data_IF_453047792020
#
_entry.id   IF_453047792020
#
_cell.length_a   1.000
_cell.length_b   1.000
_cell.length_c   1.000
_cell.angle_alpha   90.00
_cell.angle_beta   90.00
_cell.angle_gamma   90.00
#
_symmetry.space_group_name_H-M   'P 1'
#
loop_
_entity.id
_entity.type
_entity.pdbx_description
1 polymer ?
#
# COMPACT_ATOMS: atom_id res chain seq x y z
N UNK A 1 -2.79 13.12 8.86
CA UNK A 1 -3.74 13.72 8.19
C UNK A 1 -3.27 14.53 7.54
N UNK A 2 -3.80 15.40 6.45
CA UNK A 2 -3.48 16.72 6.07
C UNK A 2 -3.38 17.87 6.54
N UNK A 3 -4.41 17.90 7.89
CA UNK A 3 -4.87 19.42 8.74
C UNK A 3 -3.65 19.20 10.09
N UNK A 4 -2.49 17.57 9.76
CA UNK A 4 -1.56 17.67 10.83
C UNK A 4 -1.95 17.25 12.23
N UNK A 5 -3.39 16.14 12.13
CA UNK A 5 -3.82 15.34 13.08
C UNK A 5 -3.47 13.79 12.62
N UNK A 6 -4.15 12.91 13.54
CA UNK A 6 -3.49 11.39 13.29
C UNK A 6 -4.64 10.91 13.54
N UNK A 7 -4.56 9.91 12.68
CA UNK A 7 -5.79 8.26 12.46
C UNK A 7 -5.21 7.87 13.28
N UNK A 8 -5.70 7.04 14.37
CA UNK A 8 -5.34 6.02 15.43
C UNK A 8 -6.20 5.01 15.12
N UNK A 9 -6.08 3.55 14.95
CA UNK A 9 -6.89 2.57 14.67
C UNK A 9 -6.68 1.42 16.27
N UNK A 10 -6.91 0.88 16.82
CA UNK A 10 -6.72 -0.09 17.67
C UNK A 10 -7.84 -0.96 18.04
N UNK A 11 -7.51 -2.35 17.99
CA UNK A 11 -8.40 -3.34 18.15
C UNK A 11 -9.73 -3.12 17.11
N UNK A 12 -10.40 -2.52 17.42
CA UNK A 12 -12.02 -2.28 16.28
C UNK A 12 -12.21 -0.60 16.09
N UNK A 13 -11.86 0.30 17.56
CA UNK A 13 -11.75 1.16 18.07
C UNK A 13 -11.10 2.04 17.44
N UNK A 14 -11.75 3.33 16.69
CA UNK A 14 -10.76 4.52 15.94
C UNK A 14 -11.02 6.06 16.47
N UNK A 15 -9.66 6.98 16.66
CA UNK A 15 -10.09 7.97 16.78
C UNK A 15 -9.31 9.06 15.87
N UNK A 16 -9.61 10.42 15.69
CA UNK A 16 -8.79 11.35 15.41
C UNK A 16 -8.12 12.27 16.56
N UNK A 17 -6.55 12.60 16.34
CA UNK A 17 -6.03 12.99 17.99
C UNK A 17 -5.15 13.66 17.41
N UNK A 18 -5.18 15.31 18.05
CA UNK A 18 -4.42 16.16 17.86
C UNK A 18 -3.45 15.92 18.67
N UNK A 19 -2.06 15.70 17.99
CA UNK A 19 -0.94 15.58 18.52
C UNK A 19 0.04 16.93 19.51
N UNK A 20 -0.29 17.90 19.08
CA UNK A 20 -0.10 18.82 20.06
C UNK A 20 -0.76 19.47 21.04
N UNK A 21 -2.03 19.14 20.91
CA UNK A 21 -3.02 19.49 22.07
C UNK A 21 -2.86 17.92 22.72
N UNK A 22 -2.95 17.24 22.73
CA UNK A 22 -2.68 16.00 23.46
C UNK A 22 -4.39 15.79 23.77
N UNK A 23 -5.10 15.74 22.60
CA UNK A 23 -6.48 15.26 22.82
C UNK A 23 -7.16 14.70 21.76
N UNK A 24 -8.11 14.21 21.69
CA UNK A 24 -9.08 13.44 20.78
C UNK A 24 -9.78 14.22 20.06
N UNK A 25 -9.66 14.33 19.50
CA UNK A 25 -10.88 15.44 18.24
C UNK A 25 -12.38 15.10 18.39
N UNK A 26 -12.20 13.33 18.20
CA UNK A 26 -13.08 12.77 17.37
C UNK A 26 -12.97 11.35 17.41
N UNK A 27 -14.17 10.56 17.81
CA UNK A 27 -13.96 9.20 18.19
C UNK A 27 -15.11 8.69 17.06
N UNK A 28 -15.11 7.35 16.11
CA UNK A 28 -15.42 6.95 15.08
C UNK A 28 -16.18 5.96 15.75
N UNK A 29 -17.49 5.52 15.03
CA UNK A 29 -18.09 4.25 15.10
C UNK A 29 -16.88 2.92 15.18
N UNK A 30 -17.01 2.03 15.95
CA UNK A 30 -16.48 0.67 15.91
C UNK A 30 -16.49 0.04 14.99
N UNK A 31 -15.40 -0.37 14.23
CA UNK A 31 -15.51 -1.28 13.33
C UNK A 31 -15.95 -2.54 13.33
N UNK A 32 -16.95 -3.30 12.54
CA UNK A 32 -17.44 -4.85 12.72
C UNK A 32 -16.61 -5.56 12.39
N UNK A 33 -16.05 -6.21 12.87
CA UNK A 33 -15.20 -7.66 12.73
C UNK A 33 -14.67 -8.38 13.66
N UNK A 34 -13.58 -8.71 13.49
CA UNK A 34 -12.56 -9.53 14.43
C UNK A 34 -11.58 -8.54 15.01
N UNK A 35 -10.86 -8.39 15.83
CA UNK A 35 -9.46 -8.02 16.45
C UNK A 35 -8.96 -7.72 15.83
N UNK A 36 -7.89 -6.83 15.21
CA UNK A 36 -7.10 -6.20 13.95
C UNK A 36 -5.77 -5.76 14.43
N UNK A 37 -5.35 -5.66 15.56
CA UNK A 37 -4.15 -5.18 16.42
C UNK A 37 -3.40 -5.97 16.85
N UNK A 38 -1.89 -6.38 16.93
CA UNK A 38 -1.50 -7.53 17.39
C UNK A 38 -2.02 -8.13 18.86
N UNK A 39 -2.60 -9.15 18.65
CA UNK A 39 -1.31 -10.31 18.30
C UNK A 39 -2.36 -10.39 16.82
N UNK A 40 -3.59 -10.03 16.33
CA UNK A 40 -4.61 -10.55 15.99
C UNK A 40 -4.15 -9.44 14.99
N UNK A 41 -2.82 -9.44 14.54
CA UNK A 41 -3.18 -8.34 13.18
C UNK A 41 -4.04 -8.55 11.96
N UNK A 42 -4.76 -7.30 11.40
CA UNK A 42 -4.84 -6.53 9.80
C UNK A 42 -3.84 -5.80 9.61
N UNK A 43 -4.16 -5.64 8.09
CA UNK A 43 -3.32 -4.41 7.16
C UNK A 43 -4.24 -3.78 7.12
N UNK A 44 -3.79 -2.29 7.10
CA UNK A 44 -4.40 -0.99 6.86
C UNK A 44 -3.32 -0.57 5.43
N UNK A 45 -4.60 0.23 4.92
CA UNK A 45 -3.25 1.65 4.15
C UNK A 45 -4.30 2.79 3.97
N UNK A 46 -3.82 3.90 3.93
CA UNK A 46 -4.59 5.20 3.53
C UNK A 46 -4.39 5.14 1.69
N UNK A 47 -5.60 5.33 1.24
CA UNK A 47 -6.10 5.47 0.01
C UNK A 47 -5.71 6.13 -0.97
N UNK A 48 -5.17 6.18 -2.33
CA UNK A 48 -4.58 7.54 -2.65
C UNK A 48 -5.23 8.92 -2.88
N UNK A 49 -4.81 9.90 -2.68
CA UNK A 49 -4.86 11.19 -3.21
C UNK A 49 -5.08 11.62 -3.87
N UNK A 50 -6.32 12.34 -4.71
CA UNK A 50 -6.44 12.55 -6.07
C UNK A 50 -7.53 13.64 -6.21
N UNK A 51 -7.25 14.19 -7.30
CA UNK A 51 -8.79 15.38 -7.41
C UNK A 51 -10.25 14.65 -7.39
N UNK A 52 -10.66 13.44 -7.74
CA UNK A 52 -11.72 12.92 -8.05
C UNK A 52 -12.33 12.54 -6.57
N UNK A 53 -11.34 12.43 -5.76
CA UNK A 53 -11.90 12.22 -3.89
C UNK A 53 -11.54 13.84 -3.46
N UNK A 54 -11.51 14.68 -3.97
CA UNK A 54 -10.85 15.84 -3.59
C UNK A 54 -9.92 15.89 -2.46
N UNK A 55 -8.96 15.11 -2.65
CA UNK A 55 -7.80 14.76 -1.99
C UNK A 55 -8.10 14.67 0.08
N UNK A 56 -9.64 13.78 -0.35
CA UNK A 56 -9.91 13.45 1.22
C UNK A 56 -9.42 12.57 1.50
N UNK A 57 -8.82 12.34 2.97
CA UNK A 57 -7.96 10.81 3.17
C UNK A 57 -8.82 9.96 3.28
N UNK A 58 -9.14 8.81 3.20
CA UNK A 58 -9.90 7.63 3.44
C UNK A 58 -8.60 6.20 3.88
N UNK A 59 -8.97 5.72 4.87
CA UNK A 59 -8.59 4.83 5.79
C UNK A 59 -9.44 3.22 5.55
N UNK A 60 -8.53 2.16 4.69
CA UNK A 60 -9.06 0.87 4.38
C UNK A 60 -8.18 0.13 5.39
N UNK A 61 -8.78 -1.15 6.12
CA UNK A 61 -8.34 -1.60 7.17
C UNK A 61 -8.79 -3.09 6.34
N UNK A 62 -7.91 -4.27 6.70
CA UNK A 62 -8.53 -5.61 6.07
C UNK A 62 -7.85 -6.29 7.01
N UNK A 63 -8.92 -7.81 7.30
CA UNK A 63 -8.17 -8.44 7.88
C UNK A 63 -8.52 -9.05 9.46
N UNK A 64 -7.61 -9.59 10.04
CA UNK A 64 -7.29 -9.62 11.60
C UNK A 64 -7.79 -11.01 12.17
N UNK A 65 -8.14 -11.16 13.54
CA UNK A 65 -8.38 -12.33 13.91
C UNK A 65 -8.92 -12.63 15.00
N UNK A 66 -9.50 -13.94 15.90
CA UNK A 66 -10.53 -13.78 17.14
C UNK A 66 -9.73 -13.98 18.11
N UNK A 67 -8.48 -14.86 18.02
CA UNK A 67 -7.54 -14.98 19.14
C UNK A 67 -6.41 -15.55 18.57
N UNK A 68 -5.31 -15.08 19.86
CA UNK A 68 -4.04 -15.82 19.64
C UNK A 68 -3.62 -16.89 20.09
N UNK A 69 -4.26 -18.05 19.13
CA UNK A 69 -4.10 -19.24 19.49
C UNK A 69 -4.28 -20.16 17.87
N UNK A 70 -3.45 -21.64 17.67
CA UNK A 70 -3.03 -21.78 16.66
C UNK A 70 -4.33 -22.65 16.00
N UNK A 71 -4.29 -22.15 14.77
CA UNK A 71 -5.55 -22.47 13.89
C UNK A 71 -6.91 -21.48 14.10
N UNK A 72 -6.82 -20.54 15.19
CA UNK A 72 -7.54 -19.78 15.04
C UNK A 72 -8.64 -19.14 13.56
N UNK A 73 -9.70 -19.07 13.36
CA UNK A 73 -10.14 -18.32 12.04
C UNK A 73 -9.71 -16.69 11.90
N UNK A 74 -9.08 -16.23 10.92
CA UNK A 74 -8.95 -14.94 10.67
C UNK A 74 -10.24 -14.33 10.52
N UNK A 75 -10.01 -12.92 10.08
CA UNK A 75 -11.15 -12.06 9.54
C UNK A 75 -11.20 -11.71 8.02
N UNK A 76 -11.88 -11.88 7.18
CA UNK A 76 -12.26 -11.66 5.97
C UNK A 76 -12.32 -10.11 5.56
N UNK A 77 -12.96 -9.74 6.31
CA UNK A 77 -13.71 -8.29 6.04
C UNK A 77 -12.89 -7.20 6.35
N UNK A 78 -13.35 -6.32 5.65
CA UNK A 78 -12.58 -4.90 4.94
C UNK A 78 -13.32 -4.03 5.47
N UNK A 79 -13.09 -2.37 6.32
CA UNK A 79 -13.73 -1.65 6.68
C UNK A 79 -12.88 -0.40 5.64
N UNK A 80 -13.95 0.39 5.10
CA UNK A 80 -13.19 1.70 4.34
C UNK A 80 -14.17 3.38 5.70
N UNK A 81 -13.14 3.96 5.50
CA UNK A 81 -13.61 5.12 6.60
C UNK A 81 -12.94 6.57 6.17
N UNK A 82 -13.41 7.70 5.80
CA UNK A 82 -12.95 8.91 5.92
C UNK A 82 -13.02 9.65 7.08
N UNK A 83 -11.27 9.36 8.13
CA UNK A 83 -11.59 9.94 8.79
C UNK A 83 -11.87 11.44 9.26
N UNK A 84 -12.09 12.55 8.38
CA UNK A 84 -11.79 13.68 8.09
C UNK A 84 -13.11 14.27 8.03
N UNK A 85 -14.37 13.19 7.30
CA UNK A 85 -15.93 13.47 7.24
C UNK A 85 -16.49 13.91 8.60
N UNK A 86 -17.74 14.62 8.19
CA UNK A 86 -18.49 14.79 9.56
C UNK A 86 -18.75 14.07 9.88
N UNK A 87 -19.33 12.80 9.51
CA UNK A 87 -20.16 11.79 10.05
C UNK A 87 -18.96 10.21 9.90
N UNK A 88 -18.02 10.31 10.09
CA UNK A 88 -17.42 8.94 9.80
C UNK A 88 -18.40 7.14 10.10
N UNK A 89 -18.10 7.21 8.76
CA UNK A 89 -18.80 5.43 9.17
C UNK A 89 -18.13 4.65 8.10
N UNK A 90 -17.98 3.15 8.62
CA UNK A 90 -17.61 2.64 8.20
C UNK A 90 -18.95 1.44 6.73
N UNK A 91 -17.06 1.44 5.72
CA UNK A 91 -17.92 1.17 4.42
C UNK A 91 -17.28 -0.49 4.47
N UNK A 92 -18.36 -0.93 4.87
CA UNK A 92 -17.64 -2.86 4.64
C UNK A 92 -17.73 -3.28 3.17
N UNK A 93 -16.65 -4.31 3.52
CA UNK A 93 -16.34 -5.08 2.34
C UNK A 93 -15.88 -5.99 2.79
N UNK A 94 -15.57 -7.55 1.41
CA UNK A 94 -14.65 -8.63 2.60
C UNK A 94 -13.62 -9.20 1.30
N UNK A 95 -12.68 -9.53 1.57
CA UNK A 95 -11.66 -10.25 0.90
C UNK A 95 -12.67 -11.69 0.63
N UNK A 96 -11.74 -12.31 -0.58
CA UNK A 96 -12.83 -13.92 -1.12
C UNK A 96 -11.86 -14.36 -0.18
N UNK A 97 -10.32 -14.19 0.77
CA UNK A 97 -10.41 -15.01 1.93
C UNK A 97 -9.92 -14.75 3.07
N UNK A 98 -10.38 -15.39 4.24
CA UNK A 98 -9.81 -14.80 5.32
C UNK A 98 -8.57 -14.69 5.85
N UNK A 99 -7.99 -13.57 6.12
CA UNK A 99 -6.84 -13.41 5.82
C UNK A 99 -6.00 -12.01 7.60
N UNK A 100 -5.31 -12.96 8.36
CA UNK A 100 -4.46 -12.79 9.19
C UNK A 100 -3.03 -11.78 8.70
N UNK A 101 -2.56 -10.85 9.33
CA UNK A 101 -1.21 -10.71 8.97
C UNK A 101 -0.64 -10.19 7.50
N UNK A 102 -2.28 -10.01 6.26
CA UNK A 102 -1.99 -9.03 5.38
C UNK A 102 -1.32 -7.94 5.50
N UNK A 103 -0.69 -7.84 4.16
CA UNK A 103 0.03 -6.67 4.13
C UNK A 103 -0.45 -5.53 2.61
N UNK A 104 -1.18 -4.62 2.87
CA UNK A 104 -1.99 -3.99 1.71
C UNK A 104 -0.65 -2.39 1.24
N UNK A 105 -0.76 -2.63 -0.04
CA UNK A 105 0.51 -2.13 -0.77
C UNK A 105 -0.28 -1.02 -1.60
N UNK A 106 -0.25 -0.03 -1.94
CA UNK A 106 -0.67 0.94 -2.89
C UNK A 106 0.01 0.82 -4.53
N UNK A 107 -0.56 0.81 -5.13
CA UNK A 107 0.01 0.52 -6.77
C UNK A 107 -0.19 1.48 -7.92
N UNK A 108 0.47 1.90 -8.73
CA UNK A 108 0.68 3.08 -8.85
C UNK A 108 -0.46 3.40 -10.20
N UNK A 109 -1.48 2.67 -9.91
CA UNK A 109 -2.76 2.49 -10.92
C UNK A 109 -4.12 3.50 -9.78
N UNK A 110 -3.64 3.37 -8.55
CA UNK A 110 -4.60 3.77 -7.59
C UNK A 110 -4.98 2.46 -7.19
N UNK A 111 -4.86 1.32 -7.42
CA UNK A 111 -5.65 0.08 -6.90
C UNK A 111 -4.38 0.10 -5.79
N UNK A 112 -4.99 -1.23 -4.58
CA UNK A 112 -4.46 -2.19 -3.70
C UNK A 112 -4.05 -3.37 -3.63
N UNK A 113 -3.01 -3.97 -3.54
CA UNK A 113 -2.24 -5.05 -3.79
C UNK A 113 -2.34 -5.61 -2.39
N UNK A 114 -3.32 -6.59 -1.84
CA UNK A 114 -3.44 -7.45 -0.37
C UNK A 114 -2.15 -8.67 -0.71
N UNK A 115 -1.73 -9.02 0.36
CA UNK A 115 -0.65 -10.34 -0.05
C UNK A 115 -0.24 -10.77 1.54
N UNK A 116 0.86 -11.26 1.72
CA UNK A 116 1.20 -12.18 2.84
C UNK A 116 -0.13 -12.25 3.98
N UNK A 117 0.50 -13.19 4.83
CA UNK A 117 -0.29 -13.45 6.14
C UNK A 117 -1.14 -15.45 5.49
N UNK A 118 -1.81 -15.09 6.25
CA UNK A 118 -2.59 -17.02 6.94
C UNK A 118 -3.89 -16.46 7.11
N UNK A 119 -4.92 -17.50 6.77
CA UNK A 119 -6.26 -18.01 6.50
C UNK A 119 -6.85 -18.32 7.87
N UNK A 120 -5.14 -18.72 9.11
CA UNK A 120 -6.17 -19.12 10.19
C UNK A 120 -4.49 -19.06 11.37
N UNK A 121 -4.69 -18.55 11.80
CA UNK A 121 -4.04 -18.34 13.83
C UNK A 121 -3.95 -16.93 13.38
N UNK A 122 -2.50 -16.36 14.17
CA UNK A 122 -2.35 -15.37 14.55
C UNK A 122 -0.36 -14.59 15.04
N UNK A 123 -0.80 -13.26 14.87
CA UNK A 123 1.33 -12.94 15.04
C UNK A 123 1.52 -14.24 16.38
N UNK A 124 2.77 -13.74 15.72
CA UNK A 124 3.72 -14.52 16.99
C UNK A 124 4.24 -16.13 16.25
N UNK A 125 5.33 -17.03 17.12
CA UNK A 125 5.72 -17.83 17.12
C UNK A 125 4.71 -18.74 16.86
N UNK A 126 5.06 -20.12 15.80
CA UNK A 126 3.83 -21.37 15.75
C UNK A 126 2.51 -21.05 16.20
N UNK A 127 2.13 -20.34 15.84
CA UNK A 127 0.56 -19.91 15.63
C UNK A 127 -0.18 -19.92 14.41
N UNK A 128 0.57 -19.19 12.96
CA UNK A 128 -0.24 -19.36 11.72
C UNK A 128 -0.20 -20.59 11.34
N UNK A 129 -0.99 -20.85 10.48
CA UNK A 129 -1.93 -22.20 9.79
C UNK A 129 -2.53 -21.84 8.44
N UNK A 130 -2.77 -22.37 7.62
CA UNK A 130 -3.12 -22.91 6.13
C UNK A 130 -2.64 -20.95 5.86
N UNK A 131 -1.41 -20.82 4.91
CA UNK A 131 -0.65 -20.19 4.40
C UNK A 131 -2.18 -19.11 3.25
N UNK A 132 -1.82 -17.73 3.54
CA UNK A 132 -2.51 -17.72 2.03
C UNK A 132 -1.83 -16.92 1.16
N UNK A 133 -1.92 -17.65 0.10
CA UNK A 133 -0.46 -17.76 -0.98
C UNK A 133 -1.01 -16.85 -2.27
N UNK A 134 -2.38 -16.49 -2.20
CA UNK A 134 -2.79 -15.87 -3.66
C UNK A 134 -2.48 -14.02 -3.09
N UNK A 135 -2.03 -13.47 -4.25
CA UNK A 135 -2.47 -12.03 -4.15
C UNK A 135 -3.44 -11.23 -4.53
N UNK A 136 -4.44 -10.92 -4.28
CA UNK A 136 -5.45 -9.70 -3.95
C UNK A 136 -4.89 -8.35 -4.14
N UNK A 137 -5.63 -8.11 -5.77
CA UNK A 137 -6.13 -6.28 -6.04
C UNK A 137 -7.41 -5.96 -5.62
N UNK A 138 -7.50 -5.10 -4.77
CA UNK A 138 -8.66 -4.24 -4.56
C UNK A 138 -9.00 -3.26 -5.32
N UNK A 139 -9.37 -2.59 -6.10
CA UNK A 139 -9.96 -1.60 -6.79
C UNK A 139 -11.17 -0.46 -6.21
N UNK A 140 -10.36 0.47 -5.23
CA UNK A 140 -11.64 1.40 -4.71
C UNK A 140 -12.44 2.12 -5.16
N UNK A 141 -12.32 2.26 -6.52
CA UNK A 141 -13.44 2.81 -7.60
C UNK A 141 -14.41 2.11 -7.73
N UNK A 142 -14.37 1.06 -7.93
CA UNK A 142 -15.37 0.11 -8.27
C UNK A 142 -15.39 -1.14 -7.39
N UNK A 143 -15.32 -1.35 -5.44
CA UNK A 143 -15.40 -1.78 -4.33
C UNK A 143 -15.10 -3.27 -5.00
N UNK A 144 -14.10 -4.24 -5.95
CA UNK A 144 -13.78 -5.37 -6.61
C UNK A 144 -12.51 -5.64 -6.41
N UNK A 145 -12.58 -6.98 -6.04
CA UNK A 145 -11.06 -7.94 -5.75
C UNK A 145 -11.07 -8.70 -6.65
N UNK A 146 -9.75 -8.87 -7.62
CA UNK A 146 -9.23 -9.67 -8.80
C UNK A 146 -7.91 -10.12 -8.13
N UNK A 147 -8.14 -11.71 -8.30
CA UNK A 147 -6.90 -12.24 -8.08
C UNK A 147 -5.80 -12.13 -8.89
N UNK A 148 -4.66 -12.01 -8.54
CA UNK A 148 -3.56 -11.43 -9.52
C UNK A 148 -2.16 -12.46 -9.11
N UNK A 149 -2.32 -13.81 -9.14
CA UNK A 149 -1.04 -14.64 -8.95
C UNK A 149 -0.95 -15.34 -7.50
N UNK A 150 -0.66 -16.42 -7.71
CA UNK A 150 -0.22 -16.84 -5.87
C UNK A 150 1.05 -17.06 -6.05
N UNK A 151 1.60 -17.22 -4.82
CA UNK A 151 2.89 -17.92 -4.60
C UNK A 151 3.26 -19.19 -4.11
N UNK A 152 4.21 -19.94 -3.95
CA UNK A 152 4.25 -21.06 -3.30
C UNK A 152 4.87 -21.14 -2.09
N UNK A 153 5.25 -19.61 -1.50
CA UNK A 153 5.78 -19.54 -0.21
C UNK A 153 5.63 -19.06 0.90
N UNK A 154 4.94 -19.47 1.80
CA UNK A 154 4.68 -19.38 3.26
C UNK A 154 5.12 -17.76 3.53
N UNK A 155 3.97 -16.82 3.59
CA UNK A 155 4.82 -15.28 3.76
C UNK A 155 3.88 -14.98 5.33
N UNK A 156 4.40 -16.10 6.40
CA UNK A 156 3.47 -15.76 7.72
C UNK A 156 4.19 -14.07 8.38
N UNK A 157 4.18 -14.97 9.76
CA UNK A 157 4.86 -13.81 10.84
C UNK A 157 6.02 -13.15 9.92
N UNK A 158 6.46 -11.86 10.35
CA UNK A 158 7.26 -11.43 9.42
C UNK A 158 7.87 -11.42 8.26
N UNK A 159 7.30 -11.43 7.66
CA UNK A 159 7.01 -11.34 6.51
C UNK A 159 6.85 -9.22 6.10
N UNK A 160 7.64 -9.33 4.63
CA UNK A 160 7.01 -7.73 4.25
C UNK A 160 6.77 -7.53 2.41
N UNK A 161 6.51 -6.67 2.16
CA UNK A 161 6.00 -6.25 1.04
C UNK A 161 6.21 -4.42 0.49
N UNK A 162 6.79 -4.66 -0.63
CA UNK A 162 7.26 -2.67 -0.78
C UNK A 162 7.35 -2.59 -2.52
N UNK A 163 6.38 -1.67 -2.77
CA UNK A 163 6.61 -1.17 -4.18
C UNK A 163 7.80 -0.44 -4.54
N UNK A 164 8.55 -0.88 -5.35
CA UNK A 164 9.98 -0.29 -5.65
C UNK A 164 9.93 0.36 -7.16
N UNK A 165 10.82 1.64 -7.11
CA UNK A 165 11.17 2.21 -8.28
C UNK A 165 10.67 2.08 -9.76
N UNK A 166 10.70 0.28 -10.32
CA UNK A 166 10.46 0.27 -11.50
C UNK A 166 9.17 -0.30 -11.38
N UNK A 167 8.47 0.11 -10.31
CA UNK A 167 6.66 0.07 -9.89
C UNK A 167 6.42 -1.51 -9.68
N UNK A 168 7.33 -2.47 -9.75
CA UNK A 168 6.88 -3.94 -9.19
C UNK A 168 7.20 -3.72 -7.28
N UNK A 169 6.45 -5.11 -7.06
CA UNK A 169 6.77 -5.22 -5.32
C UNK A 169 7.65 -6.30 -4.64
N UNK A 170 8.35 -5.55 -4.02
CA UNK A 170 9.52 -6.67 -3.12
C UNK A 170 8.33 -7.47 -2.26
N UNK A 171 8.78 -9.07 -2.26
CA UNK A 171 7.67 -9.26 -1.33
C UNK A 171 8.90 -10.49 -0.72
N UNK A 172 9.37 -10.34 0.31
CA UNK A 172 10.32 -10.39 1.37
C UNK A 172 9.87 -11.06 2.57
N UNK A 173 11.32 -12.14 3.38
CA UNK A 173 11.06 -12.66 5.04
C UNK A 173 10.00 -13.67 4.20
N UNK A 174 10.15 -14.71 5.77
CA UNK A 174 8.84 -14.85 6.60
C UNK A 174 9.92 -15.53 7.93
N UNK A 175 9.40 -15.05 9.10
CA UNK A 175 9.94 -15.95 10.36
C UNK A 175 9.18 -16.26 11.36
N UNK A 176 8.18 -17.31 11.23
CA UNK A 176 7.00 -18.06 12.29
C UNK A 176 7.62 -18.65 13.01
N UNK A 177 9.28 -18.67 13.25
CA UNK A 177 9.22 -19.22 14.39
C UNK A 177 10.53 -18.31 15.15
N UNK A 178 10.67 -19.19 16.67
CA UNK A 178 11.03 -18.61 18.02
C UNK A 178 12.92 -18.84 17.37
N UNK A 179 12.99 -19.73 16.91
CA UNK A 179 14.48 -19.66 16.07
C UNK A 179 14.43 -20.25 14.86
N UNK A 180 15.27 -19.70 13.89
CA UNK A 180 15.34 -19.92 12.76
C UNK A 180 15.74 -21.26 12.16
N UNK A 181 14.34 -21.77 11.25
CA UNK A 181 14.24 -23.40 10.80
C UNK A 181 14.34 -23.13 9.28
N UNK A 182 15.41 -23.97 9.15
CA UNK A 182 15.71 -24.47 7.49
C UNK A 182 14.74 -25.49 7.29
N UNK A 183 14.53 -25.34 5.64
CA UNK A 183 13.73 -26.86 5.13
C UNK A 183 14.49 -27.75 5.42
N UNK A 184 15.64 -28.53 5.95
CA UNK A 184 15.62 -29.61 6.02
C UNK A 184 15.25 -30.31 7.98
N UNK A 185 15.03 -28.93 8.22
CA UNK A 185 14.49 -28.63 10.04
C UNK A 185 12.82 -29.01 9.98
N UNK A 186 11.92 -28.92 9.07
CA UNK A 186 10.55 -28.41 8.55
C UNK A 186 9.80 -29.78 9.12
N UNK A 187 9.19 -30.05 10.06
CA UNK A 187 8.50 -31.22 10.70
C UNK A 187 6.77 -30.66 10.50
N UNK A 188 6.30 -31.10 9.56
CA UNK A 188 5.45 -30.84 9.01
C UNK A 188 3.72 -30.83 10.44
N UNK A 189 4.05 -31.71 11.54
CA UNK A 189 3.00 -31.96 12.33
C UNK A 189 3.77 -31.37 13.39
N UNK A 190 4.94 -30.48 13.76
CA UNK A 190 4.86 -29.82 15.51
C UNK A 190 5.16 -28.20 14.83
N UNK A 191 4.29 -27.57 15.03
CA UNK A 191 3.90 -26.31 14.46
C UNK A 191 4.85 -25.24 14.69
N UNK A 192 6.21 -25.81 15.53
CA UNK A 192 6.90 -24.64 16.22
C UNK A 192 7.99 -24.76 14.85
N UNK A 193 8.03 -26.00 13.45
CA UNK A 193 8.90 -26.09 12.86
C UNK A 193 7.99 -26.19 11.77
N UNK A 194 6.64 -26.28 11.31
CA UNK A 194 5.83 -26.57 10.29
C UNK A 194 6.59 -25.54 8.98
N UNK A 195 6.59 -24.49 9.07
CA UNK A 195 7.10 -23.57 8.27
C UNK A 195 8.80 -23.26 8.32
N UNK A 196 9.51 -22.87 7.35
CA UNK A 196 10.51 -22.86 7.43
C UNK A 196 10.82 -21.12 7.45
N UNK A 197 12.01 -20.58 8.22
CA UNK A 197 12.46 -19.48 8.26
C UNK A 197 12.95 -18.83 6.39
N UNK A 198 11.97 -18.02 6.01
CA UNK A 198 12.50 -17.87 4.41
C UNK A 198 12.97 -16.61 4.19
N UNK A 199 14.53 -17.08 3.55
CA UNK A 199 15.16 -16.29 3.10
C UNK A 199 15.26 -15.47 1.33
N UNK A 200 14.82 -16.37 0.67
CA UNK A 200 13.91 -16.09 -0.44
C UNK A 200 12.91 -14.59 -0.76
N UNK A 201 13.73 -13.73 -1.72
CA UNK A 201 13.03 -13.05 -2.26
C UNK A 201 12.16 -13.23 -3.66
N UNK A 202 11.25 -12.71 -3.55
CA UNK A 202 9.78 -12.61 -4.86
C UNK A 202 9.46 -11.03 -5.17
N UNK A 203 9.73 -11.04 -6.76
CA UNK A 203 9.08 -9.34 -6.93
C UNK A 203 7.91 -9.60 -8.16
N UNK A 204 6.73 -9.70 -7.11
CA UNK A 204 5.48 -9.36 -8.07
C UNK A 204 5.35 -8.44 -8.95
N UNK A 205 4.91 -9.07 -10.09
CA UNK A 205 4.75 -7.92 -11.65
C UNK A 205 3.39 -7.31 -11.86
N UNK A 206 2.89 -5.78 -11.46
CA UNK A 206 1.74 -6.12 -11.12
C UNK A 206 1.19 -5.58 -13.23
N UNK A 207 -0.49 -5.66 -12.98
CA UNK A 207 -1.30 -6.06 -14.58
C UNK A 207 -0.58 -5.21 -15.33
N UNK A 208 0.04 -3.72 -14.98
CA UNK A 208 0.45 -2.31 -15.34
C UNK A 208 1.50 -2.52 -15.97
N UNK A 209 2.25 -3.90 -15.74
CA UNK A 209 3.81 -4.43 -16.51
C UNK A 209 3.94 -5.60 -16.81
N UNK A 210 2.84 -6.03 -16.86
CA UNK A 210 2.80 -7.71 -18.05
C UNK A 210 2.90 -7.59 -19.26
N UNK A 211 3.63 -8.67 -19.46
CA UNK A 211 3.53 -8.60 -21.53
C UNK A 211 4.19 -7.24 -22.06
N UNK A 212 3.79 -6.70 -22.85
CA UNK A 212 4.43 -5.53 -23.93
C UNK A 212 4.02 -4.35 -22.73
N UNK A 213 3.32 -4.08 -21.79
CA UNK A 213 3.25 -3.01 -20.87
C UNK A 213 4.64 -2.72 -20.66
N UNK A 214 5.39 -3.78 -20.39
CA UNK A 214 6.99 -3.58 -19.64
C UNK A 214 7.42 -2.36 -20.72
N UNK A 215 7.62 -2.62 -21.98
CA UNK A 215 8.41 -1.98 -23.21
C UNK A 215 8.03 -0.38 -23.23
N UNK A 216 6.42 -0.55 -23.29
CA UNK A 216 5.78 1.07 -23.31
C UNK A 216 5.67 2.20 -22.26
N UNK A 217 6.66 2.01 -21.30
CA UNK A 217 6.90 2.52 -20.14
C UNK A 217 7.69 4.24 -20.56
N UNK A 218 7.18 4.73 -19.97
CA UNK A 218 7.98 6.40 -20.56
C UNK A 218 9.39 6.25 -20.17
N UNK A 219 10.27 6.50 -20.60
CA UNK A 219 11.70 6.55 -21.03
C UNK A 219 12.32 8.22 -20.47
N UNK A 220 13.95 8.06 -20.11
CA UNK A 220 14.49 9.43 -19.83
C UNK A 220 14.04 10.36 -19.17
N UNK A 221 13.18 10.15 -17.98
CA UNK A 221 12.02 11.01 -17.21
C UNK A 221 13.02 11.91 -16.90
N UNK A 222 13.16 13.55 -16.66
CA UNK A 222 13.92 14.11 -16.08
C UNK A 222 12.56 15.24 -15.38
N UNK A 223 13.16 15.25 -14.19
CA UNK A 223 12.55 16.25 -13.49
C UNK A 223 13.27 18.29 -13.69
N UNK A 224 12.58 19.07 -13.16
CA UNK A 224 13.15 20.66 -13.54
C UNK A 224 14.13 20.80 -12.33
N UNK A 225 13.72 20.06 -11.21
CA UNK A 225 14.22 20.12 -9.84
C UNK A 225 14.03 18.86 -9.05
N UNK A 226 14.39 18.79 -8.14
CA UNK A 226 14.53 17.39 -7.46
C UNK A 226 14.16 17.82 -5.73
N UNK A 227 14.39 18.83 -5.42
CA UNK A 227 14.12 19.79 -4.11
C UNK A 227 12.87 20.69 -4.31
N UNK A 228 11.15 19.90 -4.02
CA UNK A 228 9.78 20.43 -3.69
C UNK A 228 9.45 20.98 -2.75
N UNK A 229 9.21 22.44 -2.88
CA UNK A 229 8.48 23.12 -1.89
C UNK A 229 6.86 22.75 -2.25
N UNK A 230 6.06 22.30 -1.09
CA UNK A 230 4.17 22.87 -1.19
C UNK A 230 3.73 23.13 -2.13
N UNK A 231 4.06 24.57 -2.37
CA UNK A 231 3.52 25.96 -3.43
C UNK A 231 4.07 25.58 -4.48
N UNK A 232 5.18 25.25 -4.91
CA UNK A 232 5.93 25.57 -6.07
C UNK A 232 5.62 24.90 -7.06
N UNK A 233 5.18 25.22 -8.47
CA UNK A 233 5.16 24.21 -9.61
C UNK A 233 7.00 23.61 -10.29
N UNK A 234 6.91 22.29 -10.68
CA UNK A 234 8.06 22.35 -11.85
C UNK A 234 7.58 21.22 -13.21
N UNK A 235 8.56 21.22 -14.24
CA UNK A 235 8.63 20.30 -15.14
C UNK A 235 9.01 18.95 -15.12
N UNK A 236 8.31 18.01 -16.00
CA UNK A 236 8.40 17.03 -16.27
C UNK A 236 8.96 16.34 -17.40
N UNK A 237 10.04 16.03 -18.06
CA UNK A 237 10.16 15.75 -19.27
C UNK A 237 10.27 13.94 -19.79
N UNK A 238 9.64 13.48 -20.49
CA UNK A 238 10.18 12.30 -20.74
C UNK A 238 9.56 12.24 -22.43
N UNK A 239 9.86 10.68 -22.50
CA UNK A 239 10.28 9.69 -24.26
C UNK A 239 9.03 9.02 -23.70
N UNK A 240 8.81 8.53 -25.03
CA UNK A 240 7.58 7.53 -25.24
C UNK A 240 7.49 7.11 -26.96
N UNK A 241 7.35 5.65 -26.81
CA UNK A 241 7.47 5.69 -28.20
C UNK A 241 6.20 5.58 -28.95
N UNK A 242 4.82 5.41 -27.96
CA UNK A 242 3.78 5.56 -28.84
C UNK A 242 2.82 6.99 -28.28
N UNK A 243 1.93 7.23 -29.00
CA UNK A 243 0.75 8.78 -29.02
C UNK A 243 0.46 8.36 -26.80
N UNK A 244 0.64 9.78 -26.73
CA UNK A 244 -0.09 9.82 -25.60
C UNK A 244 -1.58 9.94 -25.14
N UNK A 245 -1.64 9.14 -24.86
CA UNK A 245 -3.82 9.61 -24.61
C UNK A 245 -4.01 10.00 -22.96
N UNK A 246 -3.72 8.98 -21.85
CA UNK A 246 -3.65 9.73 -20.50
C UNK A 246 -2.48 9.75 -19.87
N UNK A 247 -2.08 11.28 -18.74
CA UNK A 247 -1.43 11.09 -18.10
C UNK A 247 -1.34 11.21 -16.46
N UNK A 248 -0.66 10.80 -16.04
CA UNK A 248 -1.07 10.66 -14.33
C UNK A 248 0.08 10.64 -13.84
N UNK A 249 0.41 11.96 -12.91
CA UNK A 249 1.87 12.02 -12.38
C UNK A 249 1.50 11.64 -10.59
N UNK A 250 2.40 10.99 -10.16
CA UNK A 250 2.11 10.42 -8.94
C UNK A 250 3.60 10.77 -7.88
N UNK A 251 3.21 11.26 -6.88
CA UNK A 251 4.21 11.37 -6.01
C UNK A 251 3.72 10.24 -4.67
N UNK A 252 4.83 9.81 -4.62
CA UNK A 252 4.56 8.41 -3.55
C UNK A 252 5.46 8.28 -2.37
N UNK A 253 5.24 8.10 -1.00
CA UNK A 253 6.28 7.67 -0.19
C UNK A 253 5.99 6.47 -0.13
N UNK A 254 6.73 5.54 -0.25
CA UNK A 254 6.73 3.84 0.20
C UNK A 254 6.82 3.69 1.96
N UNK A 255 6.69 4.42 2.48
CA UNK A 255 6.92 4.17 4.17
C UNK A 255 7.97 3.00 4.61
N UNK A 256 7.70 2.20 5.58
CA UNK A 256 8.57 1.80 6.01
C UNK A 256 7.41 0.40 6.73
N UNK A 257 7.93 -0.97 6.43
CA UNK A 257 6.64 -2.07 6.48
C UNK A 257 7.60 -3.17 7.74
N UNK A 258 6.45 -3.43 8.78
CA UNK A 258 7.45 -4.90 9.57
C UNK A 258 5.75 -5.25 10.54
N UNK A 259 5.66 -6.55 10.83
CA UNK A 259 4.90 -6.99 11.44
C UNK A 259 3.50 -6.64 11.11
N UNK A 260 3.40 -6.72 9.52
CA UNK A 260 2.46 -6.16 8.85
C UNK A 260 1.65 -4.64 8.89
N UNK A 261 2.20 -3.97 9.95
CA UNK A 261 2.21 -2.27 9.70
C UNK A 261 3.18 -1.89 8.71
N UNK A 262 2.70 -1.48 7.71
CA UNK A 262 3.16 -0.17 7.00
C UNK A 262 2.75 1.18 7.24
N UNK A 263 3.84 1.96 8.12
CA UNK A 263 3.38 3.58 8.56
C UNK A 263 4.70 4.20 7.19
N UNK A 264 3.53 5.73 7.11
CA UNK A 264 3.70 6.48 5.85
C UNK A 264 4.17 6.32 4.50
N UNK A 265 3.24 5.34 4.28
CA UNK A 265 2.99 4.95 2.67
C UNK A 265 1.88 5.81 2.31
N UNK A 266 2.06 6.77 1.12
CA UNK A 266 1.70 7.97 0.91
C UNK A 266 1.58 7.78 -0.41
N UNK A 267 0.32 7.99 -1.13
CA UNK A 267 0.16 8.35 -2.64
C UNK A 267 -0.83 9.16 -2.97
N UNK A 268 0.07 10.38 -3.62
CA UNK A 268 -0.95 11.70 -4.27
C UNK A 268 -0.58 11.99 -5.76
N UNK A 269 -1.95 12.01 -6.17
CA UNK A 269 -2.01 12.31 -7.81
C UNK A 269 -1.64 14.19 -8.09
N UNK A 270 -0.26 14.49 -8.31
CA UNK A 270 -0.10 15.81 -8.71
C UNK A 270 -1.12 16.39 -9.98
N UNK A 271 -1.29 17.79 -9.32
CA UNK A 271 -2.29 18.32 -10.48
C UNK A 271 -1.65 18.72 -11.70
N UNK A 272 -2.04 18.61 -12.61
CA UNK A 272 -0.98 19.24 -14.36
C UNK A 272 -2.24 19.70 -14.82
N UNK A 273 -2.39 20.39 -15.90
CA UNK A 273 -3.08 20.88 -17.09
C UNK A 273 -2.98 20.44 -18.48
N UNK A 274 -2.42 19.37 -18.59
CA UNK A 274 -3.05 18.90 -19.93
C UNK A 274 -0.52 18.73 -19.87
N UNK A 275 -0.40 18.18 -20.73
CA UNK A 275 1.19 17.82 -21.76
C UNK A 275 0.80 19.07 -23.14
N UNK A 276 2.29 19.04 -23.42
CA UNK A 276 2.77 19.53 -25.07
C UNK A 276 3.92 18.38 -25.16
N UNK A 277 3.78 18.30 -26.71
CA UNK A 277 5.24 17.22 -27.30
C UNK A 277 6.17 18.23 -28.28
N UNK A 278 7.07 18.92 -27.69
CA UNK A 278 8.35 19.32 -28.09
C UNK A 278 8.45 18.56 -29.98
N UNK A 279 9.58 19.65 -30.12
CA UNK A 279 10.06 19.26 -31.61
C UNK A 279 10.63 17.72 -32.04
N UNK A 280 11.21 17.46 -30.85
CA UNK A 280 12.32 16.30 -30.94
C UNK A 280 11.19 14.80 -30.35
N UNK A 281 9.47 15.16 -30.38
CA UNK A 281 9.12 14.27 -29.85
C UNK A 281 8.91 14.07 -28.17
N UNK A 282 9.35 14.42 -27.53
CA UNK A 282 9.29 14.44 -26.08
C UNK A 282 7.93 15.00 -25.58
N UNK A 283 7.62 14.82 -24.41
CA UNK A 283 6.90 15.16 -23.70
C UNK A 283 7.31 16.32 -22.72
N UNK A 284 6.45 17.39 -22.26
CA UNK A 284 6.80 17.83 -21.42
C UNK A 284 5.21 18.56 -20.62
N UNK A 285 5.11 18.19 -19.02
CA UNK A 285 4.30 18.30 -18.62
C UNK A 285 4.46 19.54 -17.08
N UNK A 286 3.81 20.57 -16.91
CA UNK A 286 4.50 21.19 -15.88
C UNK A 286 3.06 20.67 -14.93
N UNK A 287 3.86 20.23 -13.22
CA UNK A 287 2.89 19.76 -12.33
C UNK A 287 2.94 20.51 -11.06
N UNK A 288 2.41 20.52 -10.51
CA UNK A 288 2.33 21.24 -8.42
C UNK A 288 1.58 19.90 -7.75
N UNK A 289 1.54 20.32 -6.34
CA UNK A 289 1.18 19.86 -4.89
C UNK A 289 -0.19 20.67 -5.30
N UNK A 290 -1.13 19.71 -5.08
CA UNK A 290 -3.00 19.95 -4.91
C UNK A 290 -2.90 21.14 -3.46
N UNK A 291 -3.82 22.19 -3.74
CA UNK A 291 -3.73 22.98 -2.84
C UNK A 291 -4.22 22.63 -1.35
N UNK A 292 -3.81 23.12 -0.01
CA UNK A 292 -3.96 22.86 1.21
C UNK A 292 -4.04 21.54 1.30
N UNK A 293 -3.11 20.56 0.81
CA UNK A 293 -2.42 18.72 1.13
C UNK A 293 -0.93 19.76 1.88
N UNK A 294 -0.80 19.01 3.22
CA UNK A 294 0.12 18.84 3.81
C UNK A 294 0.56 17.59 3.98
N UNK A 295 2.03 17.60 3.43
CA UNK A 295 2.23 15.97 3.23
C UNK A 295 3.86 16.07 4.97
N UNK A 296 4.32 14.97 5.15
CA UNK A 296 5.72 15.37 5.60
C UNK A 296 6.46 15.63 4.87
N UNK A 297 7.52 16.13 5.52
CA UNK A 297 8.82 16.56 5.11
C UNK A 297 9.92 15.41 4.42
N UNK A 298 10.67 15.49 3.53
CA UNK A 298 11.61 14.22 3.43
C UNK A 298 11.37 13.14 1.91
N UNK A 299 12.18 12.02 2.03
CA UNK A 299 12.27 11.46 0.54
C UNK A 299 11.02 10.87 0.34
N UNK A 300 10.54 11.29 -0.96
CA UNK A 300 9.41 10.85 -2.19
C UNK A 300 10.29 10.84 -3.56
N UNK A 301 9.16 9.57 -4.09
CA UNK A 301 9.50 9.21 -5.53
C UNK A 301 8.35 10.23 -6.83
N UNK A 302 8.64 10.36 -7.37
CA UNK A 302 7.78 10.89 -8.47
C UNK A 302 7.78 9.48 -9.58
N UNK A 303 6.57 9.56 -10.13
CA UNK A 303 6.20 8.38 -10.91
C UNK A 303 5.24 9.30 -12.10
N UNK A 304 5.88 8.89 -13.35
CA UNK A 304 5.13 9.15 -14.37
C UNK A 304 4.37 8.25 -15.13
N UNK A 305 2.59 8.16 -14.80
CA UNK A 305 2.07 7.11 -15.48
C UNK A 305 1.79 7.38 -16.75
N UNK A 306 2.09 6.60 -18.12
CA UNK A 306 1.17 7.20 -19.39
C UNK A 306 0.78 5.98 -19.33
N UNK A 307 -0.20 6.51 -20.29
CA UNK A 307 -1.16 5.27 -21.08
C UNK A 307 -1.57 4.21 -20.15
N UNK A 308 -1.58 4.41 -18.67
CA UNK A 308 -1.51 3.25 -17.52
C UNK A 308 -0.56 2.45 -17.23
N UNK A 309 0.71 3.06 -18.04
CA UNK A 309 1.99 2.63 -17.72
C UNK A 309 3.22 3.49 -16.62
N UNK A 310 3.84 2.63 -16.16
CA UNK A 310 4.66 3.39 -14.94
C UNK A 310 5.67 3.48 -15.38
N UNK A 311 6.45 4.70 -15.58
CA UNK A 311 8.23 4.55 -15.98
C UNK A 311 9.06 4.23 -14.56
N UNK A 312 10.24 4.47 -14.46
CA UNK A 312 10.94 4.77 -13.35
C UNK A 312 10.67 5.17 -13.03
N UNK A 313 10.62 5.45 -11.33
CA UNK A 313 10.45 6.60 -10.65
C UNK A 313 11.52 7.53 -10.10
N UNK A 314 11.68 8.81 -9.51
CA UNK A 314 12.48 9.49 -9.57
C UNK A 314 12.46 10.20 -8.37
N UNK A 315 13.90 9.63 -7.43
CA UNK A 315 13.74 10.51 -6.11
C UNK A 315 13.40 11.98 -6.12
N UNK A 316 12.71 12.47 -4.96
CA UNK A 316 12.48 14.16 -4.83
C UNK A 316 12.65 14.14 -3.11
N UNK A 317 13.38 15.41 -2.88
CA UNK A 317 12.98 15.66 -1.36
C UNK A 317 11.78 16.60 -1.52
N UNK A 318 10.57 16.91 -0.75
CA UNK A 318 9.62 17.32 -0.24
C UNK A 318 10.14 18.00 1.02
N UNK A 319 9.80 19.51 1.12
CA UNK A 319 9.84 20.66 1.90
C UNK A 319 8.57 21.17 2.35
N UNK A 320 8.46 21.45 3.67
CA UNK A 320 7.14 21.91 4.03
C UNK A 320 7.49 23.90 3.77
#
# INVERSE_FOLDING_TARGET
>A
MPDGTLFIFSDTSSELFDVFASETIKKMPNMPGMHRTYPNTGGSVMLPLHRGNNYEPEVMICGGGMSQVVDSLCDASCGRLSPMSQQPRWEMTEMPEPRGMVEGVLLLDGTVLWINGCQRGAQGFGLATKPALEAMIYDPCSDRWTPSGQSNIARLYHSVALLLLDGTVLVAGSNPNEMPVTMSQVELYDQDKAFPTEFRIEIWTPPYLRGDNASRRPKDIRLSRLELEIKSRFTIGFDMEEGLSTLDVILYAGGFVTHSVHMGQVMVYLVHRGWETLPNGRKRVEVYMPEGLNLAPGPYVVYVVANGVPGIGQFVTVHV
#
